data_IF_504820780978
#
_entry.id   IF_504820780978
#
_cell.length_a   1.000
_cell.length_b   1.000
_cell.length_c   1.000
_cell.angle_alpha   90.00
_cell.angle_beta   90.00
_cell.angle_gamma   90.00
#
_symmetry.space_group_name_H-M   'P 1'
#
loop_
_entity.id
_entity.type
_entity.pdbx_description
1 polymer ?
#
# COMPACT_ATOMS: atom_id res chain seq x y z
N UNK A 1 36.65 -65.60 42.82
CA UNK A 1 36.51 -64.36 42.99
C UNK A 1 36.26 -63.38 42.35
N UNK A 2 35.23 -62.56 41.67
CA UNK A 2 34.76 -62.04 40.93
C UNK A 2 34.65 -60.63 40.99
N UNK A 3 35.39 -59.51 41.07
CA UNK A 3 35.07 -58.48 41.34
C UNK A 3 33.77 -57.43 40.22
N UNK A 4 32.90 -57.09 40.59
CA UNK A 4 31.76 -55.98 39.90
C UNK A 4 32.54 -54.83 39.77
N UNK A 5 32.37 -54.36 38.82
CA UNK A 5 32.71 -53.23 38.31
C UNK A 5 31.39 -52.35 38.09
N UNK A 6 31.09 -51.71 38.90
CA UNK A 6 29.78 -50.53 38.51
C UNK A 6 29.64 -49.29 37.59
N UNK A 7 29.03 -49.35 36.52
CA UNK A 7 29.26 -48.21 35.15
C UNK A 7 28.53 -47.53 36.20
N UNK A 8 28.60 -46.38 36.20
CA UNK A 8 28.14 -44.80 36.83
C UNK A 8 27.73 -44.32 35.39
N UNK A 9 26.48 -44.52 34.67
CA UNK A 9 26.17 -43.23 33.12
C UNK A 9 25.57 -42.36 33.91
N UNK A 10 25.89 -41.19 33.59
CA UNK A 10 26.04 -39.90 33.88
C UNK A 10 24.32 -39.40 32.70
N UNK A 11 23.47 -38.94 32.80
CA UNK A 11 22.35 -38.76 31.74
C UNK A 11 22.78 -36.87 31.70
N UNK A 12 23.22 -36.75 30.94
CA UNK A 12 23.09 -34.90 30.79
C UNK A 12 21.55 -34.89 30.70
N UNK A 13 20.91 -33.78 30.82
CA UNK A 13 19.74 -33.40 30.43
C UNK A 13 19.93 -32.65 29.63
N UNK A 14 20.05 -32.36 28.36
CA UNK A 14 19.62 -31.18 27.67
C UNK A 14 18.76 -30.45 27.97
N UNK A 15 18.51 -28.70 28.10
CA UNK A 15 17.53 -27.79 28.32
C UNK A 15 17.43 -27.68 27.06
N UNK A 16 16.31 -28.09 26.14
CA UNK A 16 15.83 -27.64 24.63
C UNK A 16 15.07 -26.08 25.51
N UNK A 17 16.01 -24.99 24.89
CA UNK A 17 15.16 -23.52 24.35
C UNK A 17 13.98 -23.77 23.68
N UNK A 18 12.99 -23.70 24.12
CA UNK A 18 11.84 -23.82 22.85
C UNK A 18 12.51 -22.33 22.48
N UNK A 19 12.69 -21.61 21.18
CA UNK A 19 12.38 -20.16 20.90
C UNK A 19 11.15 -20.16 20.41
N UNK A 20 9.93 -19.41 21.12
CA UNK A 20 8.86 -18.86 20.89
C UNK A 20 9.21 -17.63 20.27
N UNK A 21 8.18 -18.22 18.70
CA UNK A 21 8.20 -16.62 18.02
C UNK A 21 7.79 -15.37 18.53
N UNK A 22 8.39 -14.55 18.14
CA UNK A 22 7.92 -13.04 18.82
C UNK A 22 6.79 -12.94 18.18
N UNK A 23 5.68 -13.53 18.35
CA UNK A 23 4.03 -12.97 17.74
C UNK A 23 3.90 -11.63 18.43
N UNK A 24 4.52 -10.39 18.69
CA UNK A 24 4.12 -9.83 19.88
C UNK A 24 3.89 -8.39 19.65
N UNK A 25 4.18 -7.37 17.89
CA UNK A 25 4.15 -6.50 17.86
C UNK A 25 2.68 -5.98 17.58
N UNK A 26 1.13 -6.97 17.24
CA UNK A 26 0.19 -6.79 16.68
C UNK A 26 -0.61 -6.42 17.79
N UNK A 27 -0.35 -6.93 18.90
CA UNK A 27 -1.37 -6.76 20.22
C UNK A 27 -1.71 -5.70 20.57
N UNK A 28 -0.91 -4.19 20.74
CA UNK A 28 -0.84 -3.34 21.18
C UNK A 28 -1.27 -1.86 20.16
N UNK A 29 -2.02 -2.14 18.98
CA UNK A 29 -1.99 -0.54 18.30
C UNK A 29 -3.23 -0.59 18.56
N UNK A 30 -3.76 0.89 18.86
CA UNK A 30 -4.79 1.66 18.87
C UNK A 30 -5.64 1.29 18.03
N UNK A 31 -7.10 0.24 18.01
CA UNK A 31 -7.83 0.09 16.98
C UNK A 31 -8.99 1.36 16.65
N UNK A 32 -7.87 1.27 15.05
CA UNK A 32 -8.94 2.99 14.41
C UNK A 32 -10.33 2.63 13.99
N UNK A 33 -10.74 3.24 14.27
CA UNK A 33 -12.57 3.68 13.89
C UNK A 33 -12.43 4.33 12.02
N UNK A 34 -11.42 5.18 12.01
CA UNK A 34 -11.45 5.94 10.70
C UNK A 34 -10.27 5.46 9.05
N UNK A 35 -10.62 5.18 8.41
CA UNK A 35 -9.93 4.96 6.84
C UNK A 35 -9.38 6.48 6.06
N UNK A 36 -8.59 6.61 6.00
CA UNK A 36 -8.30 7.56 5.03
C UNK A 36 -8.03 6.64 3.28
N UNK A 37 -8.75 7.04 2.46
CA UNK A 37 -8.09 6.50 1.13
C UNK A 37 -7.86 7.33 0.22
N UNK A 38 -6.54 7.39 -0.31
CA UNK A 38 -5.66 7.90 -1.65
C UNK A 38 -5.80 7.39 -2.35
N UNK A 39 -6.47 8.27 -3.50
CA UNK A 39 -6.16 7.25 -4.80
C UNK A 39 -4.57 7.74 -6.04
N UNK A 40 -4.28 7.16 -6.63
CA UNK A 40 -3.56 7.57 -7.46
C UNK A 40 -3.29 8.11 -8.47
N UNK A 41 -2.12 8.52 -9.91
CA UNK A 41 -2.49 8.76 -10.86
C UNK A 41 -3.52 7.65 -12.31
N UNK A 42 -4.25 8.51 -12.31
CA UNK A 42 -4.61 8.13 -13.30
C UNK A 42 -6.52 7.36 -13.36
N UNK A 43 -6.51 7.64 -11.99
CA UNK A 43 -7.62 7.70 -10.96
C UNK A 43 -8.25 8.53 -10.40
N UNK A 44 -9.21 8.68 -9.83
CA UNK A 44 -10.08 9.40 -8.94
C UNK A 44 -10.74 8.63 -7.36
N UNK A 45 -11.16 8.87 -6.66
CA UNK A 45 -11.73 8.22 -5.33
C UNK A 45 -12.88 7.41 -5.24
N UNK A 46 -13.26 7.49 -6.74
CA UNK A 46 -14.80 5.88 -7.10
C UNK A 46 -13.57 5.02 -6.95
N UNK A 47 -12.56 4.86 -7.66
CA UNK A 47 -12.02 3.56 -7.56
C UNK A 47 -11.90 2.69 -5.98
N UNK A 48 -12.30 3.23 -5.24
CA UNK A 48 -12.47 3.25 -3.90
C UNK A 48 -13.61 2.22 -3.45
N UNK A 49 -14.89 2.88 -4.30
CA UNK A 49 -16.22 2.51 -3.90
C UNK A 49 -16.39 1.14 -3.11
N UNK A 50 -16.04 -0.07 -3.99
CA UNK A 50 -16.26 -1.02 -3.37
C UNK A 50 -15.63 -1.89 -2.08
N UNK A 51 -14.25 -1.37 -1.97
CA UNK A 51 -13.49 -1.53 -0.62
C UNK A 51 -14.35 -0.14 0.37
N UNK A 52 -14.77 0.96 0.03
CA UNK A 52 -15.47 1.87 0.72
C UNK A 52 -17.06 0.66 1.59
N UNK A 53 -17.21 0.29 0.40
CA UNK A 53 -18.75 -0.31 1.08
C UNK A 53 -18.34 -1.66 2.42
N UNK A 54 -17.27 -2.35 2.09
CA UNK A 54 -16.35 -3.50 3.02
C UNK A 54 -16.43 -3.06 4.12
N UNK A 55 -15.90 -1.87 3.98
CA UNK A 55 -15.47 -1.05 5.47
C UNK A 55 -16.31 -0.68 6.44
N UNK A 56 -17.13 -0.10 5.24
CA UNK A 56 -18.53 0.63 6.33
C UNK A 56 -19.25 -0.78 7.04
N UNK A 57 -19.51 -1.44 5.98
CA UNK A 57 -20.06 -2.94 6.57
C UNK A 57 -19.28 -3.16 8.09
N UNK A 58 -18.16 -3.33 7.81
CA UNK A 58 -17.53 -3.67 9.24
C UNK A 58 -17.44 -2.44 10.02
N UNK A 59 -18.09 -1.71 10.33
CA UNK A 59 -18.49 -0.75 10.92
C UNK A 59 -17.13 0.59 11.10
N UNK A 60 -16.40 0.81 9.91
CA UNK A 60 -15.33 2.29 9.67
C UNK A 60 -16.24 2.75 9.10
N UNK A 61 -15.70 3.95 9.27
CA UNK A 61 -15.62 5.46 8.97
C UNK A 61 -14.53 5.16 7.88
N UNK A 62 -14.91 5.18 6.50
CA UNK A 62 -14.38 5.59 5.37
C UNK A 62 -14.63 7.04 4.35
N UNK A 63 -13.19 7.25 4.22
CA UNK A 63 -13.31 8.96 3.35
C UNK A 63 -11.94 8.76 2.69
N UNK A 64 -12.75 8.73 1.24
CA UNK A 64 -11.71 9.08 -0.08
C UNK A 64 -11.27 10.39 0.09
N UNK A 65 -9.84 10.77 -0.37
CA UNK A 65 -9.43 11.88 -0.75
C UNK A 65 -9.87 12.06 -2.02
N UNK A 66 -10.00 13.51 -2.60
CA UNK A 66 -9.66 13.98 -3.99
C UNK A 66 -8.42 14.86 -4.15
N UNK A 67 -7.42 14.21 -4.16
CA UNK A 67 -6.11 14.65 -4.82
C UNK A 67 -6.31 15.17 -6.14
N UNK A 68 -6.04 16.95 -6.22
CA UNK A 68 -5.50 17.48 -7.47
C UNK A 68 -4.51 16.64 -8.35
N UNK A 69 -4.08 15.88 -8.38
CA UNK A 69 -2.95 15.33 -9.32
C UNK A 69 -1.92 16.67 -9.53
N UNK A 70 -1.94 17.92 -9.13
CA UNK A 70 -1.01 18.93 -9.49
C UNK A 70 0.18 19.04 -8.90
N UNK A 71 0.61 18.59 -7.79
CA UNK A 71 1.63 18.82 -7.27
C UNK A 71 1.85 17.97 -5.50
N UNK A 72 3.12 17.81 -5.32
CA UNK A 72 3.27 16.62 -3.91
C UNK A 72 2.63 17.57 -2.80
N UNK A 73 3.00 19.11 -3.28
CA UNK A 73 2.28 20.21 -1.80
C UNK A 73 0.73 19.86 -1.83
N UNK A 74 0.03 20.45 -2.87
CA UNK A 74 -1.26 20.48 -3.20
C UNK A 74 -2.03 18.90 -3.23
N UNK A 75 -1.38 17.68 -3.33
CA UNK A 75 -1.94 16.57 -3.05
C UNK A 75 -1.45 15.90 -1.50
N UNK A 76 -0.79 16.54 -0.94
CA UNK A 76 -0.51 16.15 0.07
C UNK A 76 -1.59 16.97 1.33
N UNK A 77 -1.69 18.69 0.72
CA UNK A 77 -2.68 19.48 1.76
C UNK A 77 -3.92 18.44 1.67
N UNK A 78 -4.68 17.96 0.36
CA UNK A 78 -5.58 18.09 0.24
C UNK A 78 -5.59 16.21 1.05
N UNK A 79 -5.23 15.45 1.54
CA UNK A 79 -4.76 14.12 2.15
C UNK A 79 -4.82 14.84 3.82
N UNK A 80 -3.67 15.76 3.96
CA UNK A 80 -3.53 16.52 5.07
C UNK A 80 -5.44 17.31 5.97
N UNK A 81 -6.22 17.73 4.46
CA UNK A 81 -7.71 18.52 5.26
C UNK A 81 -8.39 17.61 5.56
N UNK A 82 -8.46 16.01 5.29
CA UNK A 82 -9.21 14.85 5.73
C UNK A 82 -8.60 14.43 6.50
N UNK A 83 -7.47 14.18 6.97
CA UNK A 83 -6.81 13.98 8.69
C UNK A 83 -7.64 14.62 9.68
N UNK A 84 -7.28 15.97 9.10
CA UNK A 84 -7.49 17.01 9.74
C UNK A 84 -9.61 16.89 10.34
N UNK A 85 -10.15 16.25 9.58
CA UNK A 85 -11.50 16.30 10.18
C UNK A 85 -11.49 14.38 10.92
N UNK A 86 -10.68 13.94 10.53
CA UNK A 86 -10.45 12.53 11.76
C UNK A 86 -10.77 12.82 13.61
N UNK A 87 -11.68 11.97 14.09
CA UNK A 87 -11.73 12.45 15.38
C UNK A 87 -10.92 11.17 16.23
N UNK A 88 -10.42 10.40 15.42
CA UNK A 88 -9.50 9.30 16.70
C UNK A 88 -8.31 8.70 15.69
N UNK A 89 -7.86 7.38 16.02
CA UNK A 89 -7.02 6.38 15.30
C UNK A 89 -7.38 6.13 13.66
N UNK A 90 -6.59 6.53 12.99
CA UNK A 90 -7.14 6.65 11.37
C UNK A 90 -5.97 5.58 10.57
N UNK A 91 -5.90 4.44 9.74
CA UNK A 91 -6.05 3.98 9.16
C UNK A 91 -5.23 4.61 7.67
N UNK A 92 -4.58 5.38 7.06
CA UNK A 92 -4.12 5.82 6.04
C UNK A 92 -3.68 4.96 4.75
N UNK A 93 -4.48 4.94 3.53
CA UNK A 93 -4.85 4.20 3.22
C UNK A 93 -4.00 4.79 0.72
N UNK A 94 -2.84 4.49 0.81
CA UNK A 94 -2.85 5.00 -0.64
C UNK A 94 -2.52 3.68 -1.89
N UNK A 95 -2.87 4.28 -2.95
CA UNK A 95 -2.68 3.48 -4.52
C UNK A 95 -1.66 3.56 -5.01
N UNK A 96 -0.97 2.99 -5.60
CA UNK A 96 -0.51 3.85 -6.72
C UNK A 96 0.51 4.88 -6.13
N UNK A 97 0.55 6.36 -7.21
CA UNK A 97 1.53 7.20 -6.34
C UNK A 97 1.14 7.32 -5.01
N UNK A 98 0.04 7.29 -4.70
CA UNK A 98 -0.13 7.65 -3.36
C UNK A 98 0.13 7.15 -2.37
N UNK A 99 1.12 5.75 -2.82
CA UNK A 99 2.20 5.28 -1.87
C UNK A 99 2.85 7.30 -1.53
N UNK A 100 3.14 7.74 -2.47
CA UNK A 100 4.71 8.96 -1.89
C UNK A 100 3.23 9.86 -1.40
N UNK A 101 2.22 10.13 -1.49
CA UNK A 101 1.61 10.89 -0.56
C UNK A 101 1.24 10.54 0.88
N UNK A 102 1.10 9.39 1.18
CA UNK A 102 1.21 8.93 2.55
C UNK A 102 2.64 8.44 3.18
N UNK A 103 3.52 8.30 2.30
CA UNK A 103 4.57 8.52 2.98
C UNK A 103 5.16 9.62 3.16
N UNK A 104 4.60 10.89 2.67
CA UNK A 104 4.94 12.35 3.05
C UNK A 104 4.00 13.17 4.16
N UNK A 105 2.77 12.47 4.46
CA UNK A 105 2.14 12.63 5.01
C UNK A 105 1.71 11.88 6.22
N UNK A 106 1.74 10.37 6.16
CA UNK A 106 1.35 9.41 7.19
C UNK A 106 2.05 9.74 8.73
N UNK A 107 3.12 10.58 8.72
CA UNK A 107 3.56 11.09 10.29
C UNK A 107 2.95 11.40 11.43
N UNK A 108 1.69 12.26 10.78
CA UNK A 108 0.58 12.71 11.50
C UNK A 108 0.55 11.81 12.42
N UNK A 109 -0.08 12.52 13.63
CA UNK A 109 -0.30 11.88 15.15
C UNK A 109 -1.73 11.23 15.07
N UNK A 110 -2.44 11.44 14.09
CA UNK A 110 -3.65 10.74 14.17
C UNK A 110 -3.71 9.36 13.26
N UNK A 111 -2.91 8.98 12.76
CA UNK A 111 -1.99 7.77 11.57
C UNK A 111 -1.94 7.04 12.47
N UNK A 112 -2.23 5.86 12.78
CA UNK A 112 -2.00 4.58 13.55
C UNK A 112 -1.61 3.54 12.78
N UNK A 113 -1.48 3.69 11.10
CA UNK A 113 -0.78 2.93 10.25
C UNK A 113 -1.11 2.95 9.08
N UNK A 114 -0.14 2.84 8.15
CA UNK A 114 -0.25 3.34 6.65
C UNK A 114 -0.21 1.66 5.82
N UNK A 115 -1.33 1.57 5.03
CA UNK A 115 -1.31 0.73 4.19
C UNK A 115 -1.20 0.96 2.36
N UNK A 116 -0.41 0.61 2.09
CA UNK A 116 0.20 0.80 0.29
C UNK A 116 -0.63 -0.53 -0.51
N UNK A 117 -1.31 -0.09 -1.24
CA UNK A 117 -1.80 -1.24 -2.39
C UNK A 117 -1.28 -0.97 -3.79
N UNK A 118 -0.33 -1.69 -4.20
CA UNK A 118 0.58 -1.65 -5.38
C UNK A 118 1.29 -0.66 -5.80
N UNK A 119 1.39 -0.12 -4.65
CA UNK A 119 1.65 1.71 -4.43
C UNK A 119 3.04 1.55 -4.49
N UNK A 120 3.86 3.23 -4.55
CA UNK A 120 5.26 3.31 -4.51
C UNK A 120 5.18 3.80 -3.04
N UNK A 121 6.43 3.43 -2.55
CA UNK A 121 6.82 4.19 -1.39
C UNK A 121 8.23 4.48 -1.12
N UNK A 122 8.66 5.56 -1.67
CA UNK A 122 9.77 6.06 -1.29
C UNK A 122 10.98 6.62 -0.21
N UNK A 123 11.83 6.70 -0.10
CA UNK A 123 12.84 7.34 1.30
C UNK A 123 12.31 8.67 1.30
N UNK A 124 12.84 9.41 2.35
CA UNK A 124 12.97 10.86 2.07
C UNK A 124 13.82 11.15 1.34
N UNK A 125 13.29 12.26 0.23
CA UNK A 125 14.60 12.64 -0.53
C UNK A 125 15.32 12.12 -2.06
N UNK A 126 14.32 10.57 -1.89
CA UNK A 126 14.87 8.99 -2.81
C UNK A 126 14.05 10.07 -4.32
N UNK A 127 14.78 9.45 -5.80
CA UNK A 127 14.46 9.63 -6.29
C UNK A 127 13.76 8.31 -6.95
N UNK A 128 12.37 8.24 -7.00
CA UNK A 128 11.71 6.91 -7.18
C UNK A 128 11.71 6.61 -8.88
N UNK A 129 11.88 7.87 -9.23
CA UNK A 129 12.22 7.23 -10.74
C UNK A 129 13.57 6.22 -11.26
N UNK A 130 14.26 6.94 -10.77
CA UNK A 130 15.68 6.21 -10.47
C UNK A 130 15.64 4.66 -9.88
N UNK A 131 15.01 4.60 -8.43
CA UNK A 131 14.48 3.55 -8.10
C UNK A 131 13.71 2.84 -8.74
N UNK A 132 12.88 2.87 -9.53
CA UNK A 132 12.22 2.22 -10.21
C UNK A 132 13.02 1.81 -11.59
N UNK A 133 13.29 2.23 -12.15
CA UNK A 133 14.31 2.01 -13.47
C UNK A 133 15.87 0.77 -13.33
N UNK A 134 15.86 0.75 -11.94
CA UNK A 134 16.81 -0.97 -11.65
C UNK A 134 15.78 -1.86 -11.73
N UNK A 135 14.87 -1.82 -12.33
CA UNK A 135 13.75 -3.30 -12.83
C UNK A 135 13.35 -3.17 -13.97
N UNK A 136 12.77 -4.07 -14.67
CA UNK A 136 11.89 -3.96 -15.97
C UNK A 136 10.96 -3.16 -16.18
N UNK A 137 11.19 -2.21 -16.82
CA UNK A 137 10.02 -1.15 -17.42
C UNK A 137 8.48 -1.72 -17.59
N UNK A 138 7.20 -1.36 -16.90
CA UNK A 138 6.08 -1.50 -16.94
C UNK A 138 5.56 -1.26 -18.34
N UNK A 139 4.35 -2.66 -18.90
CA UNK A 139 3.85 -2.15 -19.85
C UNK A 139 3.18 -0.87 -20.05
N UNK A 140 2.15 -0.71 -19.39
CA UNK A 140 1.73 0.49 -19.13
C UNK A 140 2.05 1.74 -19.63
N UNK A 141 3.68 2.12 -19.00
CA UNK A 141 4.50 2.99 -19.53
C UNK A 141 4.69 3.57 -21.43
N UNK A 142 4.44 2.42 -22.21
CA UNK A 142 4.41 2.86 -23.32
C UNK A 142 3.67 3.38 -23.70
N UNK A 143 2.09 3.31 -23.40
CA UNK A 143 1.09 4.07 -23.30
C UNK A 143 0.83 5.77 -22.99
N UNK A 144 1.66 6.11 -22.19
CA UNK A 144 1.95 7.34 -21.63
C UNK A 144 1.59 8.80 -22.37
N UNK A 145 0.91 9.40 -22.38
CA UNK A 145 0.52 10.56 -23.01
C UNK A 145 1.18 11.92 -22.81
N UNK A 146 1.60 12.91 -23.51
CA UNK A 146 1.89 14.15 -22.41
C UNK A 146 1.70 14.94 -23.53
N UNK A 147 0.81 16.34 -22.70
CA UNK A 147 0.66 17.30 -23.56
C UNK A 147 0.53 18.69 -21.97
N UNK A 148 0.86 20.13 -22.78
CA UNK A 148 0.91 20.88 -21.50
C UNK A 148 1.27 20.96 -20.10
N UNK A 149 1.91 20.16 -20.11
CA UNK A 149 2.38 20.28 -18.46
C UNK A 149 1.83 18.97 -17.95
N UNK A 150 1.39 18.32 -18.32
CA UNK A 150 0.04 17.36 -17.59
C UNK A 150 0.76 15.66 -18.78
N UNK A 151 0.21 14.72 -18.25
CA UNK A 151 0.31 13.04 -18.65
C UNK A 151 -0.42 12.16 -18.27
N UNK A 152 -0.97 11.77 -19.20
CA UNK A 152 -2.42 10.58 -19.20
C UNK A 152 -1.82 9.16 -19.57
N UNK A 153 -2.80 8.40 -19.59
CA UNK A 153 -2.62 6.62 -20.44
C UNK A 153 -3.59 7.37 -21.49
N UNK A 154 -3.11 6.92 -22.61
CA UNK A 154 -4.02 6.51 -23.99
C UNK A 154 -5.23 5.33 -23.26
N UNK A 155 -5.78 5.21 -24.26
CA UNK A 155 -7.30 4.25 -23.61
C UNK A 155 -6.41 2.54 -24.10
N UNK A 156 -5.65 2.39 -24.88
CA UNK A 156 -5.27 0.94 -25.17
C UNK A 156 -4.65 0.52 -23.88
N UNK A 157 -3.45 1.49 -23.55
CA UNK A 157 -2.94 1.13 -22.44
C UNK A 157 -3.60 1.57 -21.10
N UNK A 158 -3.93 2.21 -20.77
CA UNK A 158 -5.56 2.63 -19.69
C UNK A 158 -5.84 0.83 -19.81
N UNK A 159 -6.53 0.37 -20.26
CA UNK A 159 -7.79 -0.91 -20.38
C UNK A 159 -7.13 -1.93 -20.30
N UNK A 160 -5.64 -2.51 -21.09
CA UNK A 160 -4.63 -3.66 -21.65
C UNK A 160 -4.25 -3.72 -20.41
N UNK A 161 -3.37 -2.70 -19.28
CA UNK A 161 -2.55 -2.36 -18.78
C UNK A 161 -2.49 -1.43 -17.65
N UNK A 162 -3.32 -0.51 -17.40
CA UNK A 162 -3.78 -0.54 -15.84
C UNK A 162 -4.76 -0.69 -15.26
N UNK A 163 -5.87 -1.16 -15.62
CA UNK A 163 -7.23 -1.65 -15.52
C UNK A 163 -7.20 -3.12 -15.98
N UNK A 164 -5.84 -4.04 -16.14
CA UNK A 164 -5.87 -5.37 -16.18
C UNK A 164 -6.76 -6.53 -15.43
N UNK A 165 -6.99 -7.25 -15.47
CA UNK A 165 -8.17 -8.23 -14.54
C UNK A 165 -9.45 -6.89 -13.71
N UNK A 166 -9.97 -6.38 -14.65
CA UNK A 166 -10.87 -5.42 -14.05
C UNK A 166 -11.98 -5.85 -15.39
N UNK A 167 -13.16 -5.92 -14.69
CA UNK A 167 -14.75 -5.95 -15.73
C UNK A 167 -14.26 -4.88 -16.64
N UNK A 168 -14.51 -5.11 -18.14
CA UNK A 168 -14.32 -4.39 -19.05
C UNK A 168 -15.44 -3.17 -19.19
N UNK A 169 -15.85 -3.26 -18.73
CA UNK A 169 -17.19 -2.14 -18.77
C UNK A 169 -17.04 -1.36 -17.23
N UNK A 170 -16.79 -1.98 -16.17
CA UNK A 170 -16.09 -1.21 -15.03
C UNK A 170 -14.76 -0.42 -15.84
N UNK A 171 -13.67 -0.97 -16.16
CA UNK A 171 -12.61 -0.59 -16.85
C UNK A 171 -12.88 0.65 -17.85
N UNK A 172 -13.74 0.63 -18.59
CA UNK A 172 -14.10 1.79 -19.85
C UNK A 172 -14.42 3.05 -18.82
N UNK A 173 -15.74 2.84 -17.41
CA UNK A 173 -16.37 3.46 -16.82
C UNK A 173 -15.14 4.13 -16.49
N UNK A 174 -13.91 3.90 -15.56
CA UNK A 174 -12.89 4.38 -14.97
C UNK A 174 -12.10 5.10 -15.71
N UNK A 175 -11.72 4.68 -16.98
CA UNK A 175 -10.77 5.23 -18.17
C UNK A 175 -11.81 7.04 -18.14
N UNK A 176 -13.09 6.89 -18.20
CA UNK A 176 -13.70 8.26 -18.64
C UNK A 176 -13.76 9.02 -17.49
N UNK A 177 -13.03 8.74 -16.22
CA UNK A 177 -13.31 9.40 -14.60
C UNK A 177 -11.75 9.50 -15.23
N UNK A 178 -10.20 8.93 -15.17
CA UNK A 178 -9.21 9.53 -15.58
C UNK A 178 -8.81 10.60 -15.81
N UNK A 179 -8.35 11.46 -14.64
CA UNK A 179 -7.44 12.72 -14.75
C UNK A 179 -5.94 12.90 -15.26
N UNK A 180 -5.98 13.88 -15.72
CA UNK A 180 -4.56 13.96 -16.52
C UNK A 180 -3.48 14.70 -14.91
N UNK A 181 -2.18 14.33 -14.78
CA UNK A 181 -1.39 14.27 -13.88
C UNK A 181 -0.15 15.32 -14.38
N UNK A 182 -0.08 16.47 -13.40
CA UNK A 182 0.99 17.65 -13.49
C UNK A 182 2.13 16.23 -13.85
N UNK A 183 3.21 17.39 -15.10
CA UNK A 183 4.23 16.47 -15.22
C UNK A 183 5.41 16.83 -13.53
N UNK A 184 5.06 18.00 -13.10
CA UNK A 184 5.68 17.75 -11.75
C UNK A 184 5.89 16.93 -11.14
N UNK A 185 4.92 15.95 -10.73
CA UNK A 185 4.45 14.61 -10.08
C UNK A 185 5.28 13.41 -10.14
N UNK A 186 5.78 13.14 -11.91
CA UNK A 186 6.78 12.38 -12.34
C UNK A 186 8.18 12.52 -11.48
N UNK A 187 8.52 13.70 -10.97
CA UNK A 187 10.06 14.00 -10.23
C UNK A 187 10.15 14.10 -8.46
N UNK A 188 8.80 14.12 -8.20
CA UNK A 188 8.35 14.59 -6.69
C UNK A 188 9.13 13.39 -5.70
N UNK A 189 9.69 14.16 -4.75
CA UNK A 189 10.67 13.71 -3.67
C UNK A 189 9.82 13.88 -2.57
N UNK A 190 9.95 13.14 -1.80
CA UNK A 190 8.79 13.27 -0.23
C UNK A 190 10.11 13.98 0.68
N UNK A 191 9.67 14.50 1.43
CA UNK A 191 10.65 15.05 2.39
C UNK A 191 10.81 14.42 3.82
N UNK A 192 9.46 13.52 3.75
CA UNK A 192 9.92 12.53 4.91
C UNK A 192 9.42 11.14 4.17
N UNK A 193 9.67 9.96 5.13
CA UNK A 193 9.08 8.63 5.08
C UNK A 193 8.08 8.04 5.94
N UNK A 194 7.45 8.37 5.97
CA UNK A 194 6.16 8.12 7.18
C UNK A 194 6.38 6.54 7.42
N UNK A 195 6.25 5.39 6.83
CA UNK A 195 6.75 4.18 7.02
C UNK A 195 8.16 3.79 7.53
N UNK A 196 8.73 4.58 8.14
CA UNK A 196 10.17 4.40 9.24
C UNK A 196 9.43 4.06 10.42
N UNK A 197 8.44 5.27 10.44
CA UNK A 197 8.52 5.12 11.98
C UNK A 197 7.09 4.72 12.38
N UNK A 198 6.29 4.87 11.30
CA UNK A 198 4.61 3.45 11.54
C UNK A 198 4.44 2.33 11.01
N UNK A 199 3.86 1.34 11.71
CA UNK A 199 3.06 0.47 11.24
C UNK A 199 2.62 0.29 9.61
N UNK A 200 3.28 -0.69 9.00
CA UNK A 200 2.66 -0.51 7.48
C UNK A 200 2.79 -1.78 6.81
N UNK A 201 1.68 -1.84 6.09
CA UNK A 201 1.01 -3.09 5.38
C UNK A 201 1.00 -3.12 3.95
N UNK A 202 1.29 -3.83 3.53
CA UNK A 202 1.46 -3.88 1.89
C UNK A 202 0.85 -4.98 0.89
N UNK A 203 -0.10 -4.93 -0.07
CA UNK A 203 -0.62 -5.43 -0.85
C UNK A 203 0.37 -5.80 -2.06
N UNK A 204 0.89 -6.56 -2.82
CA UNK A 204 1.96 -6.98 -3.48
C UNK A 204 0.73 -7.22 -5.06
N UNK A 205 0.18 -6.81 -6.03
CA UNK A 205 -0.48 -7.46 -7.16
C UNK A 205 0.82 -8.01 -8.09
N UNK A 206 0.49 -9.43 -7.96
CA UNK A 206 1.39 -10.09 -8.98
C UNK A 206 1.37 -10.26 -10.79
N UNK A 207 0.52 -9.56 -10.66
CA UNK A 207 0.17 -9.45 -12.64
C UNK A 207 0.17 -7.97 -12.87
N UNK A 208 0.76 -6.90 -12.05
CA UNK A 208 0.46 -5.44 -12.28
C UNK A 208 1.27 -5.43 -13.44
N UNK A 209 1.24 -4.20 -14.42
CA UNK A 209 1.49 -4.00 -15.21
C UNK A 209 1.99 -2.34 -15.43
N UNK A 210 1.65 -2.22 -14.29
CA UNK A 210 2.04 -0.44 -14.09
C UNK A 210 3.01 -0.39 -13.07
N UNK A 211 3.25 -0.90 -11.96
CA UNK A 211 4.14 -0.86 -10.84
C UNK A 211 5.02 -2.34 -11.20
N UNK A 212 6.39 -2.52 -11.58
CA UNK A 212 6.81 -3.63 -11.19
C UNK A 212 6.38 -4.59 -10.18
N UNK A 213 5.95 -5.87 -10.20
CA UNK A 213 5.79 -6.94 -9.19
C UNK A 213 7.04 -7.10 -8.24
N UNK A 214 8.48 -7.44 -9.30
CA UNK A 214 9.40 -7.25 -8.19
C UNK A 214 9.96 -6.11 -7.56
N UNK A 215 9.37 -5.08 -8.07
CA UNK A 215 10.07 -3.20 -7.15
C UNK A 215 8.79 -3.64 -6.00
N UNK A 216 7.59 -3.72 -6.12
CA UNK A 216 6.53 -4.02 -4.94
C UNK A 216 7.03 -4.54 -3.93
N UNK A 217 7.99 -5.96 -4.14
CA UNK A 217 8.11 -6.97 -3.24
C UNK A 217 9.46 -6.21 -2.80
N UNK A 218 10.15 -5.44 -3.36
CA UNK A 218 11.24 -4.58 -2.81
C UNK A 218 10.83 -3.61 -1.64
N UNK A 219 10.31 -2.89 -2.65
CA UNK A 219 9.23 -1.91 -1.16
C UNK A 219 8.70 -2.38 0.23
N UNK A 220 7.64 -3.54 0.20
CA UNK A 220 7.56 -4.28 1.06
C UNK A 220 8.32 -4.62 2.30
N UNK A 221 9.21 -5.42 1.21
CA UNK A 221 10.45 -6.10 2.40
C UNK A 221 11.08 -4.67 2.68
N UNK A 222 11.37 -3.68 2.32
CA UNK A 222 12.52 -2.56 2.82
C UNK A 222 11.60 -1.80 3.79
N UNK A 223 10.98 -1.85 3.75
CA UNK A 223 9.40 -1.32 4.64
C UNK A 223 9.28 -2.02 6.41
N UNK A 224 9.66 -3.67 5.92
CA UNK A 224 9.33 -4.60 6.75
C UNK A 224 7.85 -4.54 6.73
N UNK A 225 6.83 -4.20 5.87
CA UNK A 225 5.56 -4.10 5.93
C UNK A 225 5.03 -5.61 6.58
N UNK A 226 3.89 -5.82 7.00
CA UNK A 226 2.95 -7.21 6.97
C UNK A 226 2.43 -6.83 5.30
N UNK A 227 2.61 -8.22 5.22
CA UNK A 227 2.64 -8.44 3.06
C UNK A 227 1.63 -9.40 2.75
N UNK A 228 0.67 -8.89 2.09
CA UNK A 228 -0.24 -10.13 1.24
C UNK A 228 0.26 -10.01 -0.38
N UNK A 229 0.18 -11.06 -0.90
CA UNK A 229 0.26 -11.16 -2.62
C UNK A 229 -1.23 -11.54 -3.04
N UNK A 230 -1.56 -10.59 -4.42
CA UNK A 230 -2.99 -10.80 -4.91
C UNK A 230 -2.55 -11.20 -6.24
N UNK A 231 -3.32 -12.19 -6.82
CA UNK A 231 -3.20 -12.65 -8.36
C UNK A 231 -3.88 -11.39 -8.86
N UNK A 232 -3.73 -10.40 -9.09
CA UNK A 232 -4.18 -9.33 -9.63
C UNK A 232 -3.62 -8.36 -10.35
N UNK A 233 -4.01 -7.47 -11.24
CA UNK A 233 -3.67 -5.87 -11.92
C UNK A 233 -3.06 -4.99 -11.05
N UNK A 234 -3.04 -3.83 -10.94
CA UNK A 234 -2.77 -2.96 -10.94
C UNK A 234 -3.89 -2.25 -9.73
N UNK A 235 -4.92 -2.63 -10.56
CA UNK A 235 -6.39 -1.87 -9.76
C UNK A 235 -7.30 -2.83 -8.77
N UNK A 236 -6.05 -3.72 -8.09
CA UNK A 236 -6.40 -4.64 -7.12
C UNK A 236 -7.89 -3.97 -6.02
N UNK A 237 -7.83 -2.68 -6.15
CA UNK A 237 -8.73 -2.11 -4.82
C UNK A 237 -10.01 -2.44 -5.99
N UNK A 238 -10.15 -2.58 -6.98
CA UNK A 238 -11.01 -3.08 -8.09
C UNK A 238 -11.45 -4.09 -8.24
N UNK A 239 -10.55 -5.16 -8.16
CA UNK A 239 -10.90 -6.50 -8.84
C UNK A 239 -10.82 -7.10 -7.54
N UNK A 240 -10.36 -7.32 -6.36
CA UNK A 240 -9.76 -7.88 -5.16
C UNK A 240 -10.67 -6.98 -3.98
N UNK A 241 -11.81 -5.81 -3.72
CA UNK A 241 -11.76 -4.91 -2.90
C UNK A 241 -12.28 -5.63 -1.31
N UNK A 242 -12.73 -6.84 -1.43
CA UNK A 242 -12.53 -7.92 0.00
C UNK A 242 -11.41 -7.77 0.34
N UNK A 243 -10.31 -8.34 -0.25
CA UNK A 243 -9.09 -8.82 -0.16
C UNK A 243 -8.27 -7.36 0.42
N UNK A 244 -8.75 -6.58 -0.48
CA UNK A 244 -8.18 -4.90 0.54
C UNK A 244 -8.89 -4.65 1.81
N UNK A 245 -9.70 -4.48 1.91
CA UNK A 245 -10.44 -3.91 2.56
C UNK A 245 -10.46 -5.18 3.98
N UNK A 246 -10.05 -6.32 3.88
CA UNK A 246 -9.54 -7.29 5.12
C UNK A 246 -7.84 -6.91 5.52
N UNK A 247 -7.34 -6.58 4.60
CA UNK A 247 -5.85 -5.87 5.02
C UNK A 247 -5.96 -4.70 5.86
N UNK A 248 -7.02 -3.67 5.14
CA UNK A 248 -7.29 -2.76 5.77
C UNK A 248 -7.45 -2.73 7.47
N UNK A 249 -8.51 -3.62 7.81
CA UNK A 249 -9.37 -4.02 8.63
C UNK A 249 -7.56 -4.32 9.80
N UNK A 250 -7.17 -5.60 8.86
CA UNK A 250 -6.33 -5.69 10.12
C UNK A 250 -5.04 -4.76 10.36
N UNK A 251 -5.15 -3.96 9.35
CA UNK A 251 -4.21 -2.60 10.23
C UNK A 251 -4.68 -1.76 11.00
N UNK A 252 -6.16 -1.39 10.95
CA UNK A 252 -6.76 -1.33 12.17
C UNK A 252 -7.11 -1.97 13.62
N UNK A 253 -6.50 -2.27 13.48
CA UNK A 253 -6.51 -3.40 14.52
C UNK A 253 -7.90 -4.26 15.13
N UNK A 254 -8.43 -4.63 13.76
CA UNK A 254 -9.70 -5.63 13.65
C UNK A 254 -9.33 -6.83 13.29
N UNK A 255 -9.54 -8.01 14.14
CA UNK A 255 -9.32 -9.10 13.59
C UNK A 255 -10.74 -9.72 13.00
N UNK A 256 -10.27 -10.13 11.67
CA UNK A 256 -11.27 -10.71 10.77
C UNK A 256 -12.13 -12.31 11.70
#
# INVERSE_FOLDING_TARGET
>A
MVSRRTFNTLLAAGVITAMTPEISKAQDMPKAKNVVLVHGLYADGSSWLDVIAHLQTAGLNATAVQNPLMSLEEDSAAVRRILAQQDGPTVLVGHSFAGTLISETGGDSIVSALVYVAARAPDAGEDFGALAAKFPKPPASAGTVKGDGYFWLNQEAFLRDFANGVDPARARALYAVQGPGADALATAKTSTAAWRVKPSFYQVSTEDRTINPELERFLAKRMKATTIELASGHLSLVSHPREIADLILAAAGHRG
#
